data_IF_202105492949
#
_entry.id   IF_202105492949
#
_cell.length_a   1.000
_cell.length_b   1.000
_cell.length_c   1.000
_cell.angle_alpha   90.00
_cell.angle_beta   90.00
_cell.angle_gamma   90.00
#
_symmetry.space_group_name_H-M   'P 1'
#
loop_
_entity.id
_entity.type
_entity.pdbx_description
1 polymer ?
#
# COMPACT_ATOMS: atom_id res chain seq x y z
N UNK A 1 11.05 -15.35 31.31
CA UNK A 1 12.52 -16.36 31.19
C UNK A 1 13.30 -15.34 30.34
N UNK A 2 14.11 -14.19 30.47
CA UNK A 2 14.67 -13.68 29.48
C UNK A 2 16.03 -13.40 29.00
N UNK A 3 16.49 -13.96 28.03
CA UNK A 3 17.41 -14.09 27.25
C UNK A 3 18.08 -12.92 26.06
N UNK A 4 18.39 -11.84 26.39
CA UNK A 4 19.12 -11.15 26.06
C UNK A 4 20.35 -11.67 26.05
N UNK A 5 20.90 -11.65 24.57
CA UNK A 5 22.66 -10.93 24.22
C UNK A 5 23.03 -9.91 23.12
N UNK A 6 23.98 -9.73 23.48
CA UNK A 6 24.50 -8.21 23.38
C UNK A 6 25.79 -8.75 22.54
N UNK A 7 25.80 -7.31 21.66
CA UNK A 7 27.25 -6.87 21.20
C UNK A 7 28.61 -7.51 20.41
N UNK A 8 28.49 -7.00 19.05
CA UNK A 8 29.41 -6.18 18.68
C UNK A 8 30.14 -6.12 17.49
N UNK A 9 29.66 -5.17 16.35
CA UNK A 9 30.70 -4.09 16.10
C UNK A 9 31.69 -4.22 15.10
N UNK A 10 31.69 -3.35 13.93
CA UNK A 10 32.79 -2.29 13.67
C UNK A 10 33.53 -3.29 12.58
N UNK A 11 33.85 -2.54 11.28
CA UNK A 11 35.25 -2.45 10.57
C UNK A 11 34.68 -1.44 8.81
N UNK A 12 34.60 -0.65 9.02
CA UNK A 12 35.32 0.53 8.94
C UNK A 12 36.46 0.61 7.26
N UNK A 13 35.50 1.21 6.45
CA UNK A 13 36.68 1.79 5.23
C UNK A 13 37.85 1.58 4.75
N UNK A 14 38.19 1.96 3.32
CA UNK A 14 39.44 2.17 2.80
C UNK A 14 38.70 2.18 1.11
N UNK A 15 38.88 2.94 0.19
CA UNK A 15 39.17 4.42 -0.06
C UNK A 15 40.35 4.27 -1.30
N UNK A 16 40.45 4.69 -2.26
CA UNK A 16 41.36 5.39 -3.20
C UNK A 16 41.77 5.11 -4.84
N UNK A 17 40.84 5.51 -5.68
CA UNK A 17 41.78 5.87 -7.38
C UNK A 17 43.44 5.95 -6.95
N UNK A 18 44.14 5.79 -8.30
CA UNK A 18 45.16 6.69 -9.14
C UNK A 18 44.36 6.49 -10.69
N UNK A 19 43.99 7.51 -11.57
CA UNK A 19 44.55 7.69 -12.71
C UNK A 19 46.22 7.95 -12.97
N UNK A 20 46.44 7.42 -14.11
CA UNK A 20 47.74 7.67 -14.11
C UNK A 20 47.23 8.01 -16.33
N UNK A 21 47.56 9.04 -16.52
CA UNK A 21 47.39 9.82 -17.75
C UNK A 21 49.06 10.16 -18.22
N UNK A 22 49.30 9.63 -19.80
CA UNK A 22 50.70 10.59 -20.27
C UNK A 22 51.60 9.00 -20.37
N UNK A 23 51.90 9.06 -21.26
CA UNK A 23 52.12 9.87 -22.76
C UNK A 23 53.61 9.16 -23.85
N UNK A 24 52.88 9.19 -25.33
CA UNK A 24 54.01 9.75 -25.95
C UNK A 24 53.27 9.45 -27.91
N UNK A 25 53.77 10.43 -28.33
CA UNK A 25 53.01 10.95 -29.69
C UNK A 25 53.15 9.87 -30.87
N UNK A 26 52.68 9.61 -31.79
CA UNK A 26 53.20 9.03 -33.12
C UNK A 26 52.05 9.90 -34.11
N UNK A 27 52.93 11.02 -35.11
CA UNK A 27 51.58 11.40 -36.41
C UNK A 27 51.94 10.21 -37.50
N UNK A 28 50.77 10.26 -37.49
CA UNK A 28 50.03 9.62 -39.05
C UNK A 28 48.94 10.19 -39.12
N UNK A 29 49.30 11.55 -40.19
CA UNK A 29 48.32 12.36 -40.95
C UNK A 29 47.60 11.43 -41.91
N UNK A 30 46.53 11.04 -41.53
CA UNK A 30 45.06 10.16 -42.49
C UNK A 30 43.61 10.68 -42.22
N UNK A 31 42.81 11.81 -42.52
CA UNK A 31 41.18 11.76 -42.98
C UNK A 31 40.89 12.51 -41.75
N UNK A 32 39.70 13.50 -42.45
CA UNK A 32 39.02 13.62 -41.46
C UNK A 32 37.68 12.55 -41.21
N UNK A 33 38.28 11.88 -40.43
CA UNK A 33 36.61 11.14 -39.87
C UNK A 33 35.83 11.87 -39.02
N UNK A 34 35.49 12.47 -39.65
CA UNK A 34 33.86 12.89 -38.62
C UNK A 34 33.19 11.93 -38.42
N UNK A 35 33.72 11.07 -37.34
CA UNK A 35 33.25 10.31 -36.25
C UNK A 35 31.90 11.55 -35.70
N UNK A 36 30.48 11.13 -36.61
CA UNK A 36 29.44 11.51 -36.21
C UNK A 36 29.09 10.31 -34.89
N UNK A 37 29.73 10.87 -34.07
CA UNK A 37 29.31 10.54 -32.19
C UNK A 37 27.94 10.01 -32.69
N UNK A 38 27.03 9.12 -33.04
CA UNK A 38 25.86 8.91 -32.04
C UNK A 38 25.71 8.81 -31.10
N UNK A 39 25.54 10.64 -30.83
CA UNK A 39 25.10 10.67 -29.49
C UNK A 39 23.57 9.75 -29.36
N UNK A 40 23.76 8.80 -28.64
CA UNK A 40 22.65 7.79 -28.10
C UNK A 40 21.86 8.91 -27.80
N UNK A 41 20.85 9.25 -28.38
CA UNK A 41 19.69 9.98 -27.45
C UNK A 41 19.08 9.13 -26.06
N UNK A 42 19.71 10.13 -25.04
CA UNK A 42 19.58 9.54 -24.07
C UNK A 42 17.90 9.20 -23.31
N UNK A 43 17.79 7.89 -23.69
CA UNK A 43 16.20 7.87 -23.96
C UNK A 43 15.96 8.00 -22.17
N UNK A 44 14.68 9.06 -22.26
CA UNK A 44 14.68 9.40 -20.86
C UNK A 44 13.78 8.40 -20.23
N UNK A 45 14.46 7.98 -19.18
CA UNK A 45 13.58 6.96 -18.38
C UNK A 45 11.55 6.84 -18.18
N UNK A 46 10.94 6.29 -18.73
CA UNK A 46 9.90 6.35 -18.55
C UNK A 46 9.10 5.86 -17.65
N UNK A 47 8.41 6.30 -16.88
CA UNK A 47 7.53 5.78 -15.38
C UNK A 47 6.81 4.95 -15.77
N UNK A 48 7.32 3.83 -15.08
CA UNK A 48 6.87 2.63 -14.93
C UNK A 48 7.30 1.11 -16.34
N UNK A 49 8.25 2.02 -16.47
CA UNK A 49 9.15 0.95 -17.75
C UNK A 49 9.89 0.65 -16.41
N UNK A 50 9.69 -0.87 -16.29
CA UNK A 50 10.42 -1.51 -15.06
C UNK A 50 12.00 -2.52 -15.75
N UNK A 51 11.32 -2.63 -16.67
CA UNK A 51 12.39 -3.39 -17.83
C UNK A 51 13.07 -2.91 -18.60
N UNK A 52 12.74 -1.63 -18.43
CA UNK A 52 13.61 -0.54 -19.59
C UNK A 52 13.72 -0.40 -20.81
N UNK A 53 13.20 -1.02 -21.62
CA UNK A 53 13.09 -1.41 -23.27
C UNK A 53 12.64 0.00 -23.70
N UNK A 54 12.02 1.14 -22.86
CA UNK A 54 11.66 2.12 -23.75
C UNK A 54 10.25 2.44 -24.18
N UNK A 55 9.72 1.32 -24.00
CA UNK A 55 8.48 0.96 -24.04
C UNK A 55 7.35 0.69 -22.72
N UNK A 56 6.23 1.05 -22.77
CA UNK A 56 5.06 0.33 -22.04
C UNK A 56 4.19 -0.98 -22.31
N UNK A 57 4.67 -2.08 -21.53
CA UNK A 57 4.05 -3.19 -21.78
C UNK A 57 2.46 -3.19 -21.14
N UNK A 58 1.73 -3.57 -21.89
CA UNK A 58 0.31 -4.01 -21.82
C UNK A 58 0.09 -3.95 -19.96
N UNK A 59 0.80 -4.99 -19.52
CA UNK A 59 1.10 -4.96 -18.13
C UNK A 59 1.43 -4.13 -17.55
N UNK A 60 2.50 -3.39 -17.70
CA UNK A 60 2.93 -2.15 -16.94
C UNK A 60 2.03 -1.38 -17.05
N UNK A 61 1.18 -0.74 -18.42
CA UNK A 61 -0.15 -0.17 -18.51
C UNK A 61 -0.68 -0.32 -17.25
N UNK A 62 -1.37 -1.41 -16.80
CA UNK A 62 -2.08 -1.62 -16.29
C UNK A 62 -1.68 -1.66 -14.98
N UNK A 63 -0.44 -1.88 -14.25
CA UNK A 63 -0.13 -1.64 -13.05
C UNK A 63 0.26 -0.42 -12.54
N UNK A 64 0.20 0.68 -13.71
CA UNK A 64 0.61 2.47 -14.11
C UNK A 64 -1.46 3.03 -13.27
N UNK A 65 -1.58 2.50 -14.24
CA UNK A 65 -3.27 2.57 -14.08
C UNK A 65 -4.11 2.12 -12.86
N UNK A 66 -3.95 0.86 -12.03
CA UNK A 66 -4.04 0.34 -10.80
C UNK A 66 -3.38 1.35 -9.41
N UNK A 67 -2.55 1.82 -9.91
CA UNK A 67 -1.45 2.73 -8.51
C UNK A 67 -1.34 4.33 -9.02
N UNK A 68 -2.25 4.94 -10.19
CA UNK A 68 -2.70 6.16 -10.30
C UNK A 68 -3.44 6.71 -9.33
N UNK A 69 -2.62 7.95 -8.90
CA UNK A 69 -3.51 8.63 -8.12
C UNK A 69 -5.34 9.05 -7.98
N UNK A 70 -5.56 8.80 -6.65
CA UNK A 70 -7.28 9.00 -7.04
C UNK A 70 -7.65 10.39 -6.02
N UNK A 71 -8.84 10.95 -6.20
CA UNK A 71 -9.29 12.16 -5.97
C UNK A 71 -10.53 11.69 -5.24
N UNK A 72 -10.79 11.58 -3.95
CA UNK A 72 -11.77 11.02 -3.13
C UNK A 72 -11.70 12.41 -1.96
N UNK A 73 -13.82 12.39 -2.51
CA UNK A 73 -14.61 13.52 -2.22
C UNK A 73 -15.07 13.41 -1.11
N UNK A 74 -14.82 13.97 0.53
CA UNK A 74 -15.11 14.10 2.14
C UNK A 74 -16.54 14.81 1.84
N UNK A 75 -17.35 13.75 2.94
CA UNK A 75 -18.37 14.35 3.01
C UNK A 75 -18.64 15.64 3.37
N UNK A 76 -17.61 16.36 3.91
CA UNK A 76 -18.11 17.76 3.89
C UNK A 76 -17.32 18.78 2.05
N UNK A 77 -17.17 17.54 1.30
CA UNK A 77 -16.91 18.32 0.22
C UNK A 77 -14.95 18.85 -0.37
N UNK A 78 -14.48 18.39 0.96
CA UNK A 78 -13.29 17.96 0.67
C UNK A 78 -12.59 16.98 -0.05
N UNK A 79 -11.48 17.57 -0.81
CA UNK A 79 -11.39 16.66 -2.16
C UNK A 79 -9.67 16.03 -1.67
N UNK A 80 -9.62 14.92 -1.48
CA UNK A 80 -7.83 14.67 -0.43
C UNK A 80 -7.34 13.77 -2.16
N UNK A 81 -6.26 13.83 -1.96
CA UNK A 81 -5.96 12.47 -3.01
C UNK A 81 -4.92 11.71 -2.31
N UNK A 82 -5.59 10.63 -2.96
CA UNK A 82 -5.18 9.31 -2.35
C UNK A 82 -4.28 8.55 -3.47
N UNK A 83 -2.55 7.95 -3.23
CA UNK A 83 -1.93 7.31 -3.52
C UNK A 83 -2.03 5.44 -3.48
N UNK A 84 -2.57 5.06 -4.16
CA UNK A 84 -2.45 3.08 -3.94
C UNK A 84 -1.22 3.23 -3.56
N UNK A 85 -1.21 2.16 -2.52
CA UNK A 85 0.10 1.63 -2.23
C UNK A 85 0.65 2.58 -1.23
N UNK A 86 0.22 3.71 -0.71
CA UNK A 86 0.89 4.32 0.53
C UNK A 86 -0.23 4.68 1.54
N UNK A 87 -0.12 4.48 2.66
CA UNK A 87 -0.91 4.71 3.82
C UNK A 87 -1.82 5.46 3.88
N UNK A 88 -3.42 4.89 4.30
CA UNK A 88 -4.32 6.06 4.21
C UNK A 88 -4.18 7.42 4.41
N UNK A 89 -4.54 8.56 4.05
CA UNK A 89 -4.82 9.81 4.72
C UNK A 89 -5.64 9.84 5.68
N UNK A 90 -5.35 10.31 6.80
CA UNK A 90 -6.30 10.18 8.34
C UNK A 90 -7.77 10.93 7.98
N UNK A 91 -7.69 11.46 7.12
CA UNK A 91 -9.16 12.32 7.38
C UNK A 91 -9.97 11.07 6.66
N UNK A 92 -9.58 10.48 5.53
CA UNK A 92 -10.85 8.88 4.37
C UNK A 92 -10.67 8.11 5.48
N UNK A 93 -9.36 7.98 6.56
CA UNK A 93 -10.02 6.96 7.80
C UNK A 93 -10.85 7.52 8.85
N UNK A 94 -10.65 8.22 8.86
CA UNK A 94 -11.90 9.39 9.57
C UNK A 94 -13.60 9.14 9.56
N UNK A 95 -13.76 9.20 7.83
CA UNK A 95 -14.87 9.16 7.30
C UNK A 95 -15.22 7.49 7.21
N UNK A 96 -14.22 6.51 6.86
CA UNK A 96 -14.65 5.48 7.10
C UNK A 96 -14.99 5.12 7.78
N UNK A 97 -14.39 5.49 9.41
CA UNK A 97 -14.78 4.99 10.54
C UNK A 97 -16.33 5.46 11.35
N UNK A 98 -16.22 6.83 10.54
CA UNK A 98 -17.48 7.49 10.95
C UNK A 98 -18.76 6.85 10.27
N UNK A 99 -18.77 6.17 8.77
CA UNK A 99 -19.51 5.66 7.82
C UNK A 99 -19.85 4.10 8.79
N UNK A 100 -18.57 3.62 9.14
CA UNK A 100 -18.83 2.23 9.34
C UNK A 100 -19.35 2.08 10.95
N UNK A 101 -19.49 2.86 11.80
CA UNK A 101 -19.70 3.07 13.25
C UNK A 101 -21.10 2.62 13.45
N UNK A 102 -21.97 3.05 12.74
CA UNK A 102 -23.03 2.48 13.02
C UNK A 102 -23.82 0.92 12.98
N UNK A 103 -22.99 0.63 11.63
CA UNK A 103 -23.22 -1.05 11.77
C UNK A 103 -22.00 -1.66 12.69
N UNK A 104 -20.97 -0.95 13.41
CA UNK A 104 -20.34 -1.98 14.27
C UNK A 104 -21.37 -1.59 15.43
N UNK A 105 -22.02 -0.53 15.84
CA UNK A 105 -22.92 0.04 16.97
C UNK A 105 -23.74 -1.72 16.70
N UNK A 106 -24.00 -1.92 15.53
CA UNK A 106 -25.44 -2.80 15.29
C UNK A 106 -25.37 -4.20 15.31
N UNK A 107 -23.88 -4.29 15.38
CA UNK A 107 -23.52 -5.81 15.59
C UNK A 107 -22.74 -5.98 16.86
N UNK A 108 -22.79 -5.48 17.69
CA UNK A 108 -23.21 -5.11 19.56
C UNK A 108 -24.74 -5.56 20.26
N UNK A 109 -25.67 -5.30 19.34
CA UNK A 109 -26.90 -5.56 19.99
C UNK A 109 -27.62 -7.39 20.25
N UNK A 110 -28.64 -7.48 21.21
CA UNK A 110 -28.31 -8.81 21.48
C UNK A 110 -29.56 -9.07 21.21
N UNK A 111 -30.37 -8.08 19.67
CA UNK A 111 -31.29 -9.18 19.19
C UNK A 111 -30.72 -9.81 17.48
N UNK A 112 -31.66 -10.72 17.50
CA UNK A 112 -31.37 -11.82 16.67
C UNK A 112 -31.08 -11.69 15.02
N UNK A 113 -31.43 -10.40 14.43
CA UNK A 113 -31.08 -10.07 13.26
C UNK A 113 -30.37 -8.95 12.95
N UNK A 114 -30.17 -7.74 14.25
CA UNK A 114 -29.45 -6.73 14.10
C UNK A 114 -27.80 -6.73 14.12
N UNK A 115 -27.71 -7.88 14.26
CA UNK A 115 -25.95 -7.98 14.20
C UNK A 115 -25.67 -8.34 12.89
N UNK A 116 -26.07 -9.41 11.90
CA UNK A 116 -25.93 -9.84 11.07
C UNK A 116 -26.26 -8.45 9.46
N UNK A 117 -27.07 -7.96 10.53
CA UNK A 117 -27.58 -6.46 9.53
C UNK A 117 -26.33 -5.43 9.65
N UNK A 118 -26.03 -5.16 10.77
CA UNK A 118 -24.65 -4.67 10.90
C UNK A 118 -23.29 -4.76 10.25
N UNK A 119 -23.02 -5.97 10.14
CA UNK A 119 -21.98 -6.64 9.55
C UNK A 119 -22.01 -6.33 7.91
N UNK A 120 -23.18 -6.58 7.48
CA UNK A 120 -23.65 -5.94 6.08
C UNK A 120 -23.53 -5.03 5.56
N UNK A 121 -23.96 -3.67 6.52
CA UNK A 121 -23.63 -2.68 7.02
C UNK A 121 -22.15 -2.37 6.58
N UNK A 122 -21.54 -3.07 7.53
CA UNK A 122 -19.71 -2.46 7.29
C UNK A 122 -19.35 -2.89 6.24
N UNK A 123 -19.54 -4.36 5.43
CA UNK A 123 -19.34 -4.64 4.43
C UNK A 123 -19.08 -3.70 3.31
N UNK A 124 -20.88 -3.08 3.15
CA UNK A 124 -21.07 -2.36 2.30
C UNK A 124 -20.55 -0.93 2.35
N UNK A 125 -19.87 -0.28 3.57
CA UNK A 125 -18.89 0.93 3.55
C UNK A 125 -17.87 0.44 2.94
N UNK A 126 -16.87 -0.94 3.83
CA UNK A 126 -16.25 -1.02 2.84
C UNK A 126 -15.38 -1.29 1.63
N UNK A 127 -16.64 -2.08 0.91
CA UNK A 127 -17.00 -2.53 -0.59
C UNK A 127 -16.98 -1.11 -1.35
N UNK A 128 -17.66 0.56 -0.62
CA UNK A 128 -17.64 1.69 -1.07
C UNK A 128 -16.32 2.35 -1.28
N UNK A 129 -15.34 2.59 -0.05
CA UNK A 129 -14.42 2.63 -0.59
C UNK A 129 -13.39 2.75 -1.03
N UNK A 130 -13.44 1.06 -0.92
CA UNK A 130 -12.48 0.08 -1.67
C UNK A 130 -12.96 0.01 -3.45
N UNK A 131 -14.27 0.81 -3.82
CA UNK A 131 -14.36 1.04 -5.32
C UNK A 131 -13.88 2.30 -5.82
N UNK A 132 -14.22 3.62 -4.80
CA UNK A 132 -12.91 4.65 -4.62
C UNK A 132 -11.93 4.91 -5.07
N UNK A 133 -11.34 4.25 -3.77
CA UNK A 133 -9.42 4.44 -3.87
C UNK A 133 -9.34 2.88 -4.63
N UNK A 134 -9.46 2.19 -5.40
CA UNK A 134 -8.89 1.00 -5.98
C UNK A 134 -8.15 0.16 -5.85
N UNK A 135 -8.78 -0.06 -4.32
CA UNK A 135 -7.85 -1.15 -3.18
C UNK A 135 -8.93 -2.20 -2.21
N UNK A 136 -8.38 -2.97 -2.33
CA UNK A 136 -9.31 -3.64 -1.16
C UNK A 136 -9.35 -2.82 0.62
N UNK A 137 -10.33 -2.54 1.03
CA UNK A 137 -10.17 -2.59 2.34
C UNK A 137 -10.92 -3.57 3.27
N UNK A 138 -10.39 -3.07 4.49
CA UNK A 138 -10.42 -4.31 6.05
C UNK A 138 -10.98 -3.34 6.73
N UNK A 139 -11.91 -4.11 7.56
CA UNK A 139 -12.85 -3.31 8.64
C UNK A 139 -12.71 -3.87 10.16
N UNK A 140 -11.80 -3.70 11.08
CA UNK A 140 -11.58 -4.33 12.00
C UNK A 140 -12.55 -3.63 13.13
N UNK A 141 -13.31 -4.46 13.87
CA UNK A 141 -14.70 -3.76 14.65
C UNK A 141 -15.04 -4.97 15.92
N UNK A 142 -15.48 -4.43 16.61
CA UNK A 142 -15.95 -5.16 17.64
C UNK A 142 -17.90 -5.54 17.15
N UNK A 143 -18.13 -6.93 17.55
CA UNK A 143 -19.05 -7.46 17.12
C UNK A 143 -19.49 -8.80 18.45
N UNK A 144 -20.56 -9.52 18.33
CA UNK A 144 -20.58 -10.48 18.96
C UNK A 144 -20.00 -11.02 20.13
N UNK A 145 -19.24 -10.08 20.49
CA UNK A 145 -18.30 -11.00 21.79
C UNK A 145 -16.82 -10.79 21.80
N UNK A 146 -16.21 -10.11 20.56
CA UNK A 146 -15.01 -10.34 19.87
C UNK A 146 -14.56 -9.32 18.82
N UNK A 147 -13.42 -8.94 18.88
CA UNK A 147 -13.09 -8.03 17.66
C UNK A 147 -12.60 -9.40 16.63
N UNK A 148 -13.18 -8.70 15.35
CA UNK A 148 -13.39 -9.32 14.12
C UNK A 148 -13.15 -8.65 12.87
N UNK A 149 -13.23 -9.36 11.73
CA UNK A 149 -13.06 -8.26 10.48
C UNK A 149 -14.02 -8.43 9.78
N UNK A 150 -14.51 -7.53 8.80
CA UNK A 150 -14.87 -7.70 7.44
C UNK A 150 -14.37 -7.36 6.08
N UNK A 151 -13.57 -7.79 5.13
CA UNK A 151 -13.09 -7.31 4.07
C UNK A 151 -14.11 -6.62 2.59
N UNK A 152 -13.65 -6.60 1.36
CA UNK A 152 -13.82 -5.87 0.23
C UNK A 152 -14.44 -6.66 -0.70
N UNK A 153 -13.42 -8.27 0.32
CA UNK A 153 -12.80 -8.59 -1.32
C UNK A 153 -13.89 -9.32 -2.18
N UNK A 154 -14.75 -10.10 -1.57
CA UNK A 154 -15.90 -10.76 -2.00
C UNK A 154 -17.38 -10.41 -1.24
N UNK A 155 -18.44 -11.07 -2.22
CA UNK A 155 -19.79 -10.58 -0.97
C UNK A 155 -19.78 -11.32 0.21
N UNK A 156 -18.90 -12.38 0.87
CA UNK A 156 -19.28 -13.04 2.20
C UNK A 156 -18.49 -11.70 2.89
N UNK A 157 -17.46 -11.33 2.35
CA UNK A 157 -16.90 -9.95 3.38
C UNK A 157 -15.82 -10.99 4.41
N UNK A 158 -15.50 -12.16 4.25
CA UNK A 158 -14.66 -12.79 5.07
C UNK A 158 -13.49 -12.97 4.82
N UNK A 159 -12.67 -12.99 5.74
CA UNK A 159 -11.11 -12.62 5.85
C UNK A 159 -10.49 -14.08 6.71
N UNK A 160 -11.65 -15.03 7.13
CA UNK A 160 -11.28 -16.28 7.50
C UNK A 160 -10.58 -16.25 8.96
N UNK A 161 -10.36 -14.87 9.92
CA UNK A 161 -9.40 -14.79 10.61
C UNK A 161 -10.37 -15.07 11.88
N UNK A 162 -10.36 -15.61 13.31
CA UNK A 162 -10.33 -16.17 14.07
C UNK A 162 -10.89 -14.94 14.85
N UNK A 163 -12.14 -14.72 15.05
CA UNK A 163 -12.21 -13.31 16.05
C UNK A 163 -11.87 -13.74 17.41
N UNK A 164 -10.77 -12.64 18.30
CA UNK A 164 -10.68 -12.53 19.18
C UNK A 164 -10.69 -11.67 20.58
N UNK A 165 -10.75 -11.28 21.61
CA UNK A 165 -10.85 -10.56 23.18
C UNK A 165 -9.78 -9.46 22.63
N UNK A 166 -8.73 -9.43 22.70
CA UNK A 166 -7.29 -8.43 22.32
C UNK A 166 -7.60 -7.94 20.81
N UNK A 167 -7.68 -6.77 20.98
CA UNK A 167 -7.53 -5.70 19.81
C UNK A 167 -6.61 -5.66 18.90
N UNK A 168 -5.67 -5.68 19.90
CA UNK A 168 -4.32 -5.76 19.28
C UNK A 168 -4.19 -6.71 18.41
N UNK A 169 -4.06 -8.01 19.14
CA UNK A 169 -4.16 -9.20 18.54
C UNK A 169 -4.54 -9.34 17.37
N UNK A 170 -6.02 -8.46 17.45
CA UNK A 170 -7.18 -8.89 15.94
C UNK A 170 -6.35 -7.52 14.70
N UNK A 171 -5.70 -6.69 15.40
CA UNK A 171 -5.36 -5.74 14.24
C UNK A 171 -4.09 -6.13 13.76
N UNK A 172 -3.05 -6.98 14.47
CA UNK A 172 -2.10 -7.22 13.99
C UNK A 172 -2.48 -8.80 12.83
N UNK A 173 -3.57 -9.50 13.49
CA UNK A 173 -3.91 -10.39 12.14
C UNK A 173 -4.59 -10.07 10.95
N UNK A 174 -5.38 -8.95 11.25
CA UNK A 174 -6.02 -7.96 10.40
C UNK A 174 -4.76 -7.01 9.52
N UNK A 175 -3.90 -7.13 9.91
CA UNK A 175 -2.26 -6.13 8.88
C UNK A 175 -1.82 -7.24 8.32
N UNK A 176 -1.50 -8.56 8.76
CA UNK A 176 -0.58 -9.09 8.01
C UNK A 176 -1.74 -10.10 6.85
N UNK A 177 -2.77 -9.96 7.21
CA UNK A 177 -3.71 -10.66 6.24
C UNK A 177 -3.68 -9.53 4.87
N UNK A 178 -4.02 -8.13 5.37
CA UNK A 178 -3.79 -7.03 4.13
C UNK A 178 -2.76 -6.94 3.33
N UNK A 179 -1.53 -7.46 4.25
CA UNK A 179 -0.14 -7.54 3.33
C UNK A 179 -0.32 -8.31 2.09
N UNK A 180 -0.97 -9.80 2.59
CA UNK A 180 -1.06 -10.69 1.06
C UNK A 180 -2.20 -9.99 0.03
N UNK A 181 -3.40 -9.37 0.13
CA UNK A 181 -4.46 -9.42 -0.21
C UNK A 181 -4.50 -7.60 -0.99
N UNK A 182 -3.14 -6.76 -0.59
CA UNK A 182 -3.10 -5.50 -1.45
C UNK A 182 -4.30 -4.27 -0.67
N UNK A 183 -4.60 -4.73 0.83
CA UNK A 183 -5.78 -4.28 1.71
C UNK A 183 -4.94 -2.82 2.41
N UNK A 184 -6.69 -2.13 2.79
CA UNK A 184 -5.86 -0.87 3.40
C UNK A 184 -6.67 -1.88 4.95
N UNK A 185 -6.10 -1.49 6.00
CA UNK A 185 -7.01 -1.67 7.67
C UNK A 185 -7.60 -0.15 8.60
N UNK A 186 -8.10 -0.51 8.20
CA UNK A 186 -9.47 0.28 9.41
C UNK A 186 -10.02 0.03 10.37
N UNK A 187 -9.73 0.70 11.71
CA UNK A 187 -9.83 0.36 13.08
C UNK A 187 -11.17 0.76 13.75
N UNK A 188 -12.46 0.61 13.89
CA UNK A 188 -13.55 0.65 14.23
C UNK A 188 -14.27 0.35 15.72
N UNK A 189 -14.28 1.50 17.05
CA UNK A 189 -14.24 1.36 17.65
C UNK A 189 -12.84 1.69 18.71
N UNK A 190 -13.00 1.83 20.06
CA UNK A 190 -11.69 2.12 20.74
C UNK A 190 -11.89 1.15 21.91
N UNK A 191 -9.96 0.56 22.15
CA UNK A 191 -9.50 -0.58 22.46
C UNK A 191 -11.02 -1.06 24.42
N UNK A 192 -11.06 -2.03 24.65
CA UNK A 192 -12.00 -1.70 25.57
C UNK A 192 -11.31 -2.75 27.05
#
# INVERSE_FOLDING_TARGET
MMKTRTRRAALTALLIVPLVAGCTPVDASFLPDTETALTAAATVPIEGDTDGDGELSEFEKQVLARNAPRDITLHDGTVIVVIPGQPLPQPVIDQIVADATPGAAQAQTEDEFAPVAGVRSIREVATAYANEIGRTVVIVYWGQGAWGTVSSVDESGGTELAGTRDQDTMVAAATDWAESHDAYVVVVGSSH
#
